data_IF_048873915225
#
_entry.id   IF_048873915225
#
_cell.length_a   1.000
_cell.length_b   1.000
_cell.length_c   1.000
_cell.angle_alpha   90.00
_cell.angle_beta   90.00
_cell.angle_gamma   90.00
#
_symmetry.space_group_name_H-M   'P 1'
#
loop_
_entity.id
_entity.type
_entity.pdbx_description
1 polymer ?
#
# COMPACT_ATOMS: atom_id res chain seq x y z
N UNK A 1 -0.55 -32.45 -29.14
CA UNK A 1 -1.66 -31.74 -29.19
C UNK A 1 -0.95 -30.99 -27.76
N UNK A 2 0.48 -30.89 -27.15
CA UNK A 2 0.94 -30.34 -26.25
C UNK A 2 1.42 -29.17 -26.78
N UNK A 3 2.23 -28.98 -28.18
CA UNK A 3 2.42 -27.74 -29.03
C UNK A 3 1.51 -26.27 -28.47
N UNK A 4 0.26 -26.12 -28.44
CA UNK A 4 -0.66 -25.34 -28.23
C UNK A 4 -0.69 -24.96 -26.87
N UNK A 5 -0.16 -25.80 -25.63
CA UNK A 5 -0.53 -25.76 -24.17
C UNK A 5 0.80 -25.12 -23.80
N UNK A 6 1.74 -24.95 -24.32
CA UNK A 6 2.91 -24.02 -23.85
C UNK A 6 2.43 -22.86 -23.70
N UNK A 7 1.92 -22.01 -25.20
CA UNK A 7 2.02 -20.90 -24.97
C UNK A 7 1.01 -20.29 -24.04
N UNK A 8 -0.42 -21.17 -24.25
CA UNK A 8 -1.40 -21.14 -23.39
C UNK A 8 -1.12 -20.57 -22.07
N UNK A 9 -0.14 -21.36 -20.85
CA UNK A 9 0.51 -21.40 -19.58
C UNK A 9 1.59 -20.20 -19.70
N UNK A 10 2.42 -20.20 -21.07
CA UNK A 10 3.06 -18.64 -20.70
C UNK A 10 2.42 -17.35 -20.70
N UNK A 11 0.91 -17.33 -21.37
CA UNK A 11 0.03 -16.02 -21.47
C UNK A 11 -0.61 -15.90 -20.26
N UNK A 12 -0.70 -16.77 -19.38
CA UNK A 12 -1.35 -17.42 -18.12
C UNK A 12 -0.44 -16.67 -17.03
N UNK A 13 0.98 -16.97 -17.27
CA UNK A 13 2.10 -16.83 -16.02
C UNK A 13 2.25 -15.34 -16.27
N UNK A 14 2.11 -14.58 -17.17
CA UNK A 14 2.28 -12.96 -17.62
C UNK A 14 1.43 -12.56 -17.64
N UNK A 15 0.50 -13.08 -17.07
CA UNK A 15 -0.90 -11.93 -16.48
C UNK A 15 -1.03 -12.06 -15.11
N UNK A 16 -0.06 -12.63 -14.31
CA UNK A 16 0.44 -12.87 -13.08
C UNK A 16 1.27 -11.79 -12.24
N UNK A 17 2.00 -11.39 -13.19
CA UNK A 17 3.25 -10.45 -12.88
C UNK A 17 2.91 -9.35 -12.64
N UNK A 18 2.50 -8.91 -11.02
CA UNK A 18 2.08 -7.24 -10.66
C UNK A 18 3.49 -6.58 -10.93
N UNK A 19 3.31 -5.76 -11.72
CA UNK A 19 4.51 -4.60 -11.80
C UNK A 19 4.80 -3.87 -10.78
N UNK A 20 5.83 -4.02 -9.61
CA UNK A 20 6.04 -3.19 -8.76
C UNK A 20 5.35 -1.29 -9.17
N UNK A 21 4.66 -1.18 -8.09
CA UNK A 21 3.94 0.14 -8.40
C UNK A 21 4.85 1.33 -8.68
N UNK A 22 5.29 2.13 -9.49
CA UNK A 22 5.87 3.37 -10.27
C UNK A 22 4.75 4.65 -10.20
N UNK A 23 3.32 4.85 -10.13
CA UNK A 23 2.90 6.20 -9.84
C UNK A 23 2.24 6.34 -8.37
N UNK A 24 2.89 5.87 -6.99
CA UNK A 24 2.18 5.72 -6.45
C UNK A 24 3.39 6.41 -5.04
N UNK A 25 2.97 7.52 -4.58
CA UNK A 25 3.77 8.30 -3.48
C UNK A 25 2.79 8.61 -2.13
N UNK A 26 3.22 8.32 -0.85
CA UNK A 26 2.63 8.89 0.04
C UNK A 26 2.95 10.19 1.01
N UNK A 27 2.52 10.89 1.46
CA UNK A 27 2.77 11.56 2.69
C UNK A 27 2.33 11.42 4.47
N UNK A 28 2.52 12.07 5.44
CA UNK A 28 2.17 11.89 6.29
C UNK A 28 1.88 13.74 6.88
N UNK A 29 1.14 13.39 7.83
CA UNK A 29 0.33 14.84 7.81
C UNK A 29 1.35 15.79 8.49
N UNK A 30 2.69 15.19 9.06
CA UNK A 30 3.86 15.74 9.58
C UNK A 30 4.83 16.11 8.10
N UNK A 31 4.28 15.78 7.29
CA UNK A 31 5.12 16.15 5.74
C UNK A 31 6.06 15.12 5.55
N UNK A 32 6.55 14.21 6.20
CA UNK A 32 7.68 13.56 5.88
C UNK A 32 6.86 12.55 4.53
N UNK A 33 7.36 12.59 3.39
CA UNK A 33 7.00 11.49 1.85
C UNK A 33 7.55 10.23 1.81
N UNK A 34 7.33 9.39 1.44
CA UNK A 34 7.47 8.35 0.68
C UNK A 34 7.27 8.21 -0.55
N UNK A 35 8.61 8.65 -1.41
CA UNK A 35 8.56 8.95 -2.76
C UNK A 35 8.25 7.28 -3.76
N UNK A 36 7.55 7.44 -4.77
CA UNK A 36 7.62 6.73 -6.03
C UNK A 36 8.68 5.24 -5.63
N UNK A 37 8.32 4.02 -5.61
CA UNK A 37 9.69 3.10 -5.53
C UNK A 37 9.37 2.73 -3.97
N UNK A 38 8.66 3.55 -2.75
CA UNK A 38 8.37 3.11 -1.57
C UNK A 38 9.77 3.53 -0.75
N UNK A 39 9.67 2.98 0.59
CA UNK A 39 10.44 3.56 1.58
C UNK A 39 9.66 3.79 2.61
N UNK A 40 10.41 4.24 3.89
CA UNK A 40 9.54 4.48 5.12
C UNK A 40 9.37 5.52 5.64
N UNK A 41 8.49 5.66 6.64
CA UNK A 41 8.69 7.16 6.79
C UNK A 41 7.61 6.73 8.51
N UNK A 42 7.70 7.69 9.61
CA UNK A 42 7.80 7.87 10.91
C UNK A 42 6.06 8.56 10.94
N UNK A 43 4.98 8.05 11.74
CA UNK A 43 3.65 8.52 11.78
C UNK A 43 3.77 9.03 13.10
N UNK A 44 3.77 9.97 14.14
CA UNK A 44 3.57 10.79 15.21
C UNK A 44 1.71 11.08 15.10
N UNK A 45 0.93 10.06 16.56
CA UNK A 45 -0.07 10.12 16.41
C UNK A 45 0.05 10.74 17.74
N UNK A 46 -1.43 11.96 18.25
CA UNK A 46 -1.81 12.27 19.71
C UNK A 46 -2.86 11.29 19.93
N UNK A 47 -2.60 10.48 21.25
CA UNK A 47 -3.33 9.40 21.41
C UNK A 47 -4.12 10.08 22.78
N UNK A 48 -5.16 9.46 23.09
CA UNK A 48 -6.32 10.00 24.29
C UNK A 48 -5.09 9.31 26.04
N UNK A 49 -5.37 10.26 26.47
CA UNK A 49 -4.04 9.59 27.51
C UNK A 49 -4.56 9.03 28.78
N UNK A 50 -5.88 8.77 28.46
CA UNK A 50 -6.94 7.40 30.07
C UNK A 50 -7.17 6.69 29.12
N UNK A 51 -7.49 5.62 28.94
CA UNK A 51 -8.42 4.16 28.42
C UNK A 51 -9.15 3.80 29.62
N UNK A 52 -10.57 3.85 29.41
CA UNK A 52 -10.84 3.13 30.74
C UNK A 52 -10.99 1.38 30.59
N UNK A 53 -10.80 0.30 31.87
CA UNK A 53 -11.20 -0.70 31.84
C UNK A 53 -12.28 -0.93 30.49
N UNK A 54 -12.03 -2.05 29.87
CA UNK A 54 -13.02 -2.15 28.54
C UNK A 54 -13.19 -0.97 27.72
N UNK A 55 -12.77 -0.56 27.37
CA UNK A 55 -12.71 0.67 26.54
C UNK A 55 -11.81 0.20 25.44
N UNK A 56 -12.21 0.63 24.21
CA UNK A 56 -10.89 0.53 22.93
C UNK A 56 -10.21 2.13 22.82
N UNK A 57 -8.37 1.94 22.45
CA UNK A 57 -8.20 3.24 21.80
C UNK A 57 -7.69 3.01 20.81
N UNK A 58 -8.64 3.91 20.27
CA UNK A 58 -8.45 4.04 18.71
C UNK A 58 -7.55 4.79 17.83
N UNK A 59 -6.68 4.68 17.31
CA UNK A 59 -5.84 5.26 16.73
C UNK A 59 -5.94 5.32 14.56
N UNK A 60 -6.52 6.63 15.09
CA UNK A 60 -6.85 6.81 13.70
C UNK A 60 -5.62 7.01 12.31
N UNK A 61 -5.18 6.22 11.49
CA UNK A 61 -4.20 6.66 10.70
C UNK A 61 -4.56 7.45 9.27
N UNK A 62 -6.10 7.85 8.99
CA UNK A 62 -6.52 7.86 7.82
C UNK A 62 -6.35 9.58 7.51
N UNK A 63 -6.56 10.18 9.06
CA UNK A 63 -5.82 11.75 9.04
C UNK A 63 -4.58 12.01 9.15
N UNK A 64 -3.82 11.05 9.00
CA UNK A 64 -2.17 10.64 9.08
C UNK A 64 -0.82 10.36 7.86
N UNK A 65 -1.85 9.61 7.33
CA UNK A 65 -1.11 8.97 5.94
C UNK A 65 -2.47 9.35 4.86
N UNK A 66 -1.45 10.01 3.75
CA UNK A 66 -2.15 10.33 2.57
C UNK A 66 -1.39 9.87 1.23
N UNK A 67 -1.81 9.14 0.41
CA UNK A 67 -1.24 8.74 -0.79
C UNK A 67 -2.10 9.02 -2.26
N UNK A 68 -1.56 9.11 -2.85
CA UNK A 68 -2.31 9.57 -4.03
C UNK A 68 -1.42 8.52 -5.46
N UNK A 69 -2.26 8.42 -6.88
CA UNK A 69 -1.70 8.00 -7.76
C UNK A 69 -0.92 9.14 -8.66
N UNK A 70 -0.01 9.48 -9.26
CA UNK A 70 0.54 10.40 -10.22
C UNK A 70 -0.34 10.03 -11.95
N UNK A 71 -0.79 8.89 -11.65
CA UNK A 71 -1.27 9.08 -13.56
C UNK A 71 -2.61 7.82 -13.42
N UNK A 72 -3.50 8.71 -12.50
CA UNK A 72 -5.17 8.16 -12.22
C UNK A 72 -5.99 7.97 -13.95
N UNK A 73 -5.72 8.24 -14.95
CA UNK A 73 -6.07 8.26 -15.89
C UNK A 73 -5.72 6.77 -17.22
N UNK A 74 -4.19 6.22 -16.29
CA UNK A 74 -4.25 5.44 -17.34
C UNK A 74 -3.35 3.99 -16.19
N UNK A 75 -3.23 4.50 -15.15
CA UNK A 75 -2.86 3.37 -14.40
C UNK A 75 -4.07 3.26 -12.92
N UNK A 76 -4.64 2.11 -12.14
CA UNK A 76 -4.95 1.77 -11.41
C UNK A 76 -3.78 1.21 -9.98
N UNK A 77 -4.30 1.71 -8.87
CA UNK A 77 -2.81 1.41 -7.92
C UNK A 77 -3.61 0.81 -6.95
N UNK A 78 -3.65 -0.49 -6.57
CA UNK A 78 -4.06 -1.08 -5.38
C UNK A 78 -3.10 -1.35 -4.31
N UNK A 79 -3.55 -1.00 -3.12
CA UNK A 79 -3.25 -0.56 -1.80
C UNK A 79 -3.43 -1.49 -0.75
N UNK A 80 -2.60 -2.73 -0.21
CA UNK A 80 -2.95 -3.56 0.73
C UNK A 80 -2.41 -3.07 1.96
N UNK A 81 -2.67 -3.36 3.17
CA UNK A 81 -2.08 -3.50 4.41
C UNK A 81 -1.49 -5.00 4.27
N UNK A 82 0.00 -5.30 4.15
CA UNK A 82 0.76 -6.36 3.56
C UNK A 82 0.97 -6.99 5.15
N UNK A 83 1.58 -5.80 6.76
CA UNK A 83 1.70 -6.11 7.86
C UNK A 83 1.26 -5.31 8.78
N UNK A 84 0.75 -5.68 9.67
CA UNK A 84 0.15 -4.81 10.49
C UNK A 84 1.27 -5.48 12.34
N UNK A 85 1.55 -4.31 12.79
CA UNK A 85 2.65 -4.93 14.08
C UNK A 85 2.40 -3.55 14.83
N UNK A 86 2.38 -3.91 16.14
CA UNK A 86 2.02 -2.90 17.10
C UNK A 86 2.87 -1.58 16.65
N UNK A 87 4.21 -1.68 16.12
CA UNK A 87 5.54 -0.63 16.21
C UNK A 87 5.35 -0.36 14.66
N UNK A 88 4.66 -1.27 13.67
CA UNK A 88 4.85 -0.97 12.18
C UNK A 88 3.73 -1.34 11.57
N UNK A 89 3.49 -0.71 10.26
CA UNK A 89 3.00 -1.20 9.56
C UNK A 89 3.52 -0.86 7.76
N UNK A 90 3.00 -2.28 7.24
CA UNK A 90 3.82 -2.19 6.01
C UNK A 90 2.52 -2.03 5.07
N UNK A 91 2.60 -0.91 4.23
CA UNK A 91 1.69 -1.18 2.97
C UNK A 91 2.36 -1.65 1.56
N UNK A 92 1.83 -2.53 0.78
CA UNK A 92 1.93 -3.18 -0.10
C UNK A 92 0.63 -2.19 -1.37
N UNK A 93 1.91 -2.14 -2.52
CA UNK A 93 0.77 -1.32 -3.92
C UNK A 93 0.86 -1.93 -4.78
N UNK A 94 0.41 -2.85 -5.25
CA UNK A 94 0.19 -3.39 -6.69
C UNK A 94 -0.29 -2.09 -8.18
N UNK A 95 0.59 -2.76 -9.07
CA UNK A 95 -0.34 -1.29 -10.36
C UNK A 95 -1.01 -2.29 -10.85
N UNK A 96 -2.28 -2.69 -11.15
CA UNK A 96 -2.77 -3.23 -12.69
C UNK A 96 -2.75 -2.50 -13.94
N UNK A 97 -2.55 -2.98 -15.23
CA UNK A 97 -2.54 -2.35 -16.17
C UNK A 97 -3.94 -1.94 -17.08
#
# INVERSE_FOLDING_TARGET
MMKKIIPLFTTLLLLGWSMNAWSFACKTATGATIPIGGGSANVYVNLTPAVNVGQNLVVDLSTQIFCHNDYPETITDYVTLQRGSPMAVCCRVFQAP
#
